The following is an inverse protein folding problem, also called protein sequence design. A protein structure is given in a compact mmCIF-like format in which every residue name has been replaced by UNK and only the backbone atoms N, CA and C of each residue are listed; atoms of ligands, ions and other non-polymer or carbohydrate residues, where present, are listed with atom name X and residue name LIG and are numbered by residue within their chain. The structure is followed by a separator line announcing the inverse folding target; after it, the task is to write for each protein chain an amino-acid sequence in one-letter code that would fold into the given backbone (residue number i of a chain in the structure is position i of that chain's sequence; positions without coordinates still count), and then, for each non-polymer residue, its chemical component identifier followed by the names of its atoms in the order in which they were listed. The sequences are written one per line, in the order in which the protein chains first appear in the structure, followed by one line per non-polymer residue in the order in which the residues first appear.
data_IF_735958369592
#
_entry.id   IF_735958369592
#
_cell.length_a   1.000
_cell.length_b   1.000
_cell.length_c   1.000
_cell.angle_alpha   90.00
_cell.angle_beta   90.00
_cell.angle_gamma   90.00
#
_symmetry.space_group_name_H-M   'P 1'
#
loop_
_entity.id
_entity.type
_entity.pdbx_description
1 polymer ?
#
# COMPACT_ATOMS: atom_id res chain seq x y z
N UNK A 1 -12.40 -10.19 -51.37
CA UNK A 1 -10.97 -10.80 -50.31
C UNK A 1 -11.33 -10.75 -49.20
N UNK A 2 -11.72 -12.19 -48.88
CA UNK A 2 -12.26 -12.00 -47.34
C UNK A 2 -11.27 -12.63 -46.13
N UNK A 3 -11.42 -11.63 -45.35
CA UNK A 3 -9.89 -11.41 -44.11
C UNK A 3 -10.55 -12.57 -43.17
N UNK A 4 -9.61 -13.63 -43.26
CA UNK A 4 -9.77 -15.01 -42.54
C UNK A 4 -9.55 -13.65 -40.72
N UNK A 5 -10.66 -13.55 -39.65
CA UNK A 5 -10.34 -13.48 -38.56
C UNK A 5 -9.73 -14.65 -37.91
N UNK A 6 -8.61 -14.48 -37.61
CA UNK A 6 -7.79 -15.21 -36.69
C UNK A 6 -8.70 -15.43 -35.20
N UNK A 7 -8.85 -16.48 -34.79
CA UNK A 7 -9.44 -17.03 -34.10
C UNK A 7 -8.63 -16.87 -32.81
N UNK A 8 -8.40 -16.28 -32.01
CA UNK A 8 -7.55 -15.89 -31.10
C UNK A 8 -8.05 -17.47 -30.13
N UNK A 9 -7.18 -18.67 -30.15
CA UNK A 9 -7.48 -19.67 -29.06
C UNK A 9 -7.09 -18.77 -27.50
N UNK A 10 -7.74 -19.35 -26.59
CA UNK A 10 -7.77 -18.72 -25.12
C UNK A 10 -6.59 -19.46 -25.00
N UNK A 11 -5.30 -19.07 -25.04
CA UNK A 11 -4.23 -19.57 -24.14
C UNK A 11 -4.49 -19.55 -22.50
N UNK A 12 -4.23 -21.03 -22.29
CA UNK A 12 -4.75 -21.43 -20.28
C UNK A 12 -3.92 -20.88 -20.20
N UNK A 13 -4.86 -20.07 -18.90
CA UNK A 13 -4.13 -19.22 -17.73
C UNK A 13 -3.12 -20.30 -17.43
N UNK A 14 -1.60 -19.25 -17.09
CA UNK A 14 -0.57 -20.21 -16.47
C UNK A 14 -0.36 -20.01 -14.92
N UNK A 15 0.18 -20.61 -13.90
CA UNK A 15 0.17 -20.35 -12.35
C UNK A 15 0.81 -18.93 -12.16
N UNK A 16 1.75 -18.13 -13.22
CA UNK A 16 2.24 -17.26 -13.19
C UNK A 16 1.29 -16.11 -13.37
N UNK A 17 -0.04 -16.27 -14.42
CA UNK A 17 -0.69 -15.30 -14.28
C UNK A 17 -1.59 -15.11 -12.76
N UNK A 18 -1.96 -16.20 -11.85
CA UNK A 18 -2.91 -16.04 -10.68
C UNK A 18 -1.52 -15.52 -9.74
N UNK A 19 -0.31 -15.93 -10.46
CA UNK A 19 1.02 -15.10 -8.97
C UNK A 19 0.56 -13.79 -9.26
N UNK A 20 0.41 -13.08 -10.61
CA UNK A 20 0.61 -11.96 -10.97
C UNK A 20 -0.16 -10.98 -10.19
N UNK A 21 -1.89 -11.42 -10.29
CA UNK A 21 -2.96 -11.05 -9.65
C UNK A 21 -2.66 -10.67 -8.16
N UNK A 22 -1.95 -11.50 -7.34
CA UNK A 22 -1.84 -11.20 -6.00
C UNK A 22 -0.71 -9.68 -5.45
N UNK A 23 -0.03 -9.50 -6.96
CA UNK A 23 1.44 -8.55 -6.52
C UNK A 23 1.97 -8.94 -5.21
N UNK A 24 2.85 -9.27 -5.24
CA UNK A 24 3.59 -10.33 -4.34
C UNK A 24 4.47 -9.31 -4.36
N UNK A 25 5.10 -8.07 -4.91
CA UNK A 25 5.94 -7.15 -4.13
C UNK A 25 4.99 -6.20 -2.87
N UNK A 26 3.48 -5.65 -3.73
CA UNK A 26 2.56 -4.74 -2.57
C UNK A 26 2.41 -6.03 -1.09
N UNK A 27 2.28 -7.24 -1.80
CA UNK A 27 1.87 -8.02 -0.24
C UNK A 27 2.68 -7.78 0.92
N UNK A 28 3.59 -8.49 -0.16
CA UNK A 28 5.20 -8.17 1.15
C UNK A 28 4.76 -7.19 1.64
N UNK A 29 4.84 -6.01 0.84
CA UNK A 29 5.01 -4.65 2.31
C UNK A 29 4.08 -4.56 2.76
N UNK A 30 2.91 -5.15 2.69
CA UNK A 30 1.62 -5.04 3.43
C UNK A 30 1.64 -5.98 4.80
N UNK A 31 2.38 -7.23 4.47
CA UNK A 31 2.78 -8.01 5.63
C UNK A 31 3.73 -7.50 6.09
N UNK A 32 4.77 -6.94 6.33
CA UNK A 32 6.01 -6.62 6.65
C UNK A 32 5.35 -5.42 7.58
N UNK A 33 4.69 -4.33 7.35
CA UNK A 33 4.06 -3.18 7.96
C UNK A 33 2.39 -3.73 9.29
N UNK A 34 2.41 -5.01 8.78
CA UNK A 34 1.09 -5.91 9.95
C UNK A 34 2.45 -6.39 10.90
N UNK A 35 3.45 -7.24 10.62
CA UNK A 35 4.36 -7.67 11.27
C UNK A 35 4.77 -6.32 12.42
N UNK A 36 5.62 -5.23 11.70
CA UNK A 36 6.28 -4.30 12.88
C UNK A 36 4.54 -4.00 13.62
N UNK A 37 3.20 -3.94 13.18
CA UNK A 37 2.28 -3.55 14.15
C UNK A 37 1.62 -4.55 15.05
N UNK A 38 2.04 -6.41 14.68
CA UNK A 38 1.94 -7.15 15.67
C UNK A 38 3.38 -7.19 16.84
N UNK A 39 4.20 -7.00 16.55
CA UNK A 39 5.56 -6.91 17.59
C UNK A 39 5.13 -5.99 18.18
N UNK A 40 4.95 -4.58 17.63
CA UNK A 40 4.87 -3.11 19.08
C UNK A 40 3.45 -3.40 19.63
N UNK A 41 2.51 -3.73 19.18
CA UNK A 41 1.65 -4.17 19.84
C UNK A 41 1.42 -5.23 20.89
N UNK A 42 2.34 -6.37 20.90
CA UNK A 42 2.84 -7.53 21.59
C UNK A 42 3.18 -6.96 22.91
N UNK A 43 2.14 -7.45 24.66
CA UNK A 43 3.10 -7.14 25.55
C UNK A 43 4.25 -8.18 25.89
N UNK A 44 5.18 -8.57 26.10
CA UNK A 44 6.07 -9.27 26.54
C UNK A 44 6.41 -10.35 25.58
N UNK A 45 6.61 -11.54 25.49
CA UNK A 45 7.16 -12.23 24.08
C UNK A 45 6.56 -12.56 23.56
N UNK A 46 6.79 -12.44 22.04
CA UNK A 46 5.90 -12.85 20.78
C UNK A 46 5.58 -14.14 20.46
N UNK A 47 4.00 -14.00 20.49
CA UNK A 47 3.59 -15.67 20.31
C UNK A 47 4.28 -16.13 18.48
N UNK A 48 4.82 -16.72 18.23
CA UNK A 48 5.39 -16.85 16.72
C UNK A 48 3.97 -17.37 15.89
N UNK A 49 3.28 -17.99 16.63
CA UNK A 49 2.06 -18.87 16.23
C UNK A 49 1.02 -17.95 15.50
N UNK A 50 0.70 -17.45 16.46
CA UNK A 50 -0.41 -16.19 16.32
C UNK A 50 0.13 -15.18 15.61
N UNK A 51 1.61 -14.75 15.37
CA UNK A 51 1.94 -13.79 14.42
C UNK A 51 1.87 -14.32 13.05
N UNK A 52 2.51 -16.13 12.46
CA UNK A 52 1.96 -16.55 11.67
C UNK A 52 0.59 -16.11 11.13
N UNK A 53 -0.34 -16.66 11.86
CA UNK A 53 -1.88 -16.63 11.63
C UNK A 53 -2.17 -15.55 11.16
N UNK A 54 -1.63 -14.40 11.89
CA UNK A 54 -1.89 -13.12 11.39
C UNK A 54 -1.16 -12.66 10.08
N UNK A 55 0.20 -13.16 9.96
CA UNK A 55 0.43 -12.73 8.64
C UNK A 55 -0.27 -13.00 7.34
N UNK A 56 -0.22 -14.78 7.54
CA UNK A 56 -0.47 -15.56 6.28
C UNK A 56 -2.43 -14.82 6.38
N UNK A 57 -2.95 -14.43 7.09
CA UNK A 57 -4.57 -14.11 6.93
C UNK A 57 -4.98 -12.61 6.47
N UNK A 58 -3.42 -12.06 6.93
CA UNK A 58 -3.23 -11.03 5.97
C UNK A 58 -2.87 -10.48 4.32
N UNK A 59 -1.93 -11.50 4.13
CA UNK A 59 -1.19 -12.02 2.74
C UNK A 59 -2.37 -12.12 1.93
N UNK A 60 -3.12 -13.39 2.61
CA UNK A 60 -4.40 -13.92 1.91
C UNK A 60 -5.50 -12.23 1.44
N UNK A 61 -5.75 -11.80 2.29
CA UNK A 61 -6.70 -10.41 2.04
C UNK A 61 -5.85 -9.53 1.41
N UNK A 62 -4.60 -9.58 1.75
CA UNK A 62 -4.01 -8.47 0.66
C UNK A 62 -4.08 -8.62 -0.62
N UNK A 63 -3.84 -10.34 -0.91
CA UNK A 63 -3.76 -10.44 -2.42
C UNK A 63 -5.04 -10.60 -3.05
N UNK A 64 -6.08 -11.14 -2.36
CA UNK A 64 -7.34 -11.40 -2.80
C UNK A 64 -7.75 -9.70 -3.20
N UNK A 65 -7.54 -8.62 -2.25
CA UNK A 65 -8.02 -7.16 -2.84
C UNK A 65 -6.95 -7.01 -4.39
N UNK A 66 -5.70 -7.43 -4.42
CA UNK A 66 -5.39 -7.03 -5.54
C UNK A 66 -5.48 -7.82 -6.93
N UNK A 67 -5.88 -8.76 -6.55
CA UNK A 67 -6.75 -9.71 -7.97
C UNK A 67 -8.17 -8.68 -8.14
N UNK A 68 -8.90 -8.65 -7.61
CA UNK A 68 -10.18 -7.67 -7.60
C UNK A 68 -10.08 -6.62 -8.19
N UNK A 69 -9.00 -5.79 -7.65
CA UNK A 69 -8.27 -4.56 -8.04
C UNK A 69 -8.11 -4.35 -9.99
N UNK A 70 -7.25 -5.75 -9.85
CA UNK A 70 -7.11 -5.64 -11.08
C UNK A 70 -8.44 -5.95 -11.89
N UNK A 71 -9.11 -6.72 -11.65
CA UNK A 71 -10.36 -7.11 -12.07
C UNK A 71 -11.32 -5.62 -12.50
N UNK A 72 -11.36 -4.84 -11.44
CA UNK A 72 -11.80 -3.52 -11.54
C UNK A 72 -11.52 -2.34 -12.27
N UNK A 73 -9.99 -2.43 -12.58
CA UNK A 73 -9.11 -2.06 -13.38
C UNK A 73 -8.68 -1.93 -14.70
N UNK A 74 -9.41 -3.65 -14.96
CA UNK A 74 -8.85 -3.99 -16.34
C UNK A 74 -8.95 -3.07 -17.89
N UNK A 75 -9.88 -1.81 -17.68
CA UNK A 75 -10.34 -1.30 -18.53
C UNK A 75 -9.02 -0.24 -18.70
N UNK A 76 -9.38 0.54 -17.64
CA UNK A 76 -7.88 1.27 -17.84
C UNK A 76 -7.04 0.91 -17.48
N UNK A 77 -6.22 -0.23 -17.51
CA UNK A 77 -5.34 -0.62 -17.11
C UNK A 77 -4.59 -0.95 -18.51
N UNK A 78 -6.00 -1.70 -19.48
CA UNK A 78 -5.69 -1.81 -21.11
C UNK A 78 -4.97 -0.35 -21.62
N UNK A 79 -5.03 0.61 -21.36
CA UNK A 79 -4.95 1.84 -21.85
C UNK A 79 -3.31 2.37 -21.34
N UNK A 80 -2.57 2.21 -20.39
CA UNK A 80 -1.67 2.50 -19.62
C UNK A 80 -0.56 1.15 -20.09
N UNK A 81 0.74 2.13 -20.81
CA UNK A 81 1.74 0.80 -21.30
C UNK A 81 1.93 0.28 -20.60
N UNK A 82 2.37 0.68 -18.74
CA UNK A 82 2.89 -0.07 -18.16
C UNK A 82 1.78 -1.08 -16.97
N UNK A 83 0.52 -1.10 -17.33
CA UNK A 83 -0.67 -2.17 -16.72
C UNK A 83 -1.05 -3.16 -18.33
N UNK A 84 -1.02 -2.60 -19.16
CA UNK A 84 -1.83 -3.27 -20.56
C UNK A 84 -1.82 -4.73 -20.52
N UNK A 85 -0.32 -4.99 -20.01
CA UNK A 85 -0.23 -6.76 -20.10
C UNK A 85 -0.49 -7.34 -18.98
N UNK A 86 -1.09 -6.99 -18.20
CA UNK A 86 -1.73 -7.28 -16.72
C UNK A 86 -2.35 -8.44 -17.14
N UNK A 87 -2.89 -10.00 -16.49
CA UNK A 87 -3.22 -11.04 -16.75
C UNK A 87 -5.01 -10.65 -17.45
N UNK A 88 -5.44 -10.01 -16.35
CA UNK A 88 -7.08 -9.90 -16.90
C UNK A 88 -6.94 -8.24 -18.37
N UNK A 89 -6.27 -7.49 -17.81
CA UNK A 89 -6.33 -6.89 -18.71
C UNK A 89 -5.84 -7.07 -20.34
N UNK A 90 -5.27 -7.87 -20.39
CA UNK A 90 -4.57 -8.69 -21.53
C UNK A 90 -5.36 -9.67 -21.92
N UNK A 91 -6.27 -9.86 -21.62
CA UNK A 91 -7.37 -11.23 -21.31
C UNK A 91 -6.90 -12.49 -21.27
N UNK A 92 -5.33 -12.91 -20.60
CA UNK A 92 -4.96 -13.81 -20.16
C UNK A 92 -5.64 -14.27 -18.97
N UNK A 93 -6.06 -13.86 -18.30
CA UNK A 93 -7.45 -14.53 -17.40
C UNK A 93 -8.47 -13.95 -17.86
N UNK A 94 -9.81 -14.71 -17.63
CA UNK A 94 -11.26 -13.98 -17.68
C UNK A 94 -11.45 -13.57 -16.75
N UNK A 95 -12.37 -12.71 -16.64
CA UNK A 95 -12.60 -12.13 -15.33
C UNK A 95 -13.23 -12.48 -14.64
N UNK A 96 -14.21 -13.73 -15.24
CA UNK A 96 -15.02 -14.68 -13.97
C UNK A 96 -13.97 -15.57 -12.77
N UNK A 97 -12.47 -15.85 -13.67
CA UNK A 97 -11.58 -16.31 -12.68
C UNK A 97 -10.81 -15.81 -11.73
N UNK A 98 -10.41 -14.51 -12.49
CA UNK A 98 -9.90 -13.62 -11.47
C UNK A 98 -10.68 -13.14 -10.18
N UNK A 99 -12.72 -12.92 -10.74
CA UNK A 99 -13.54 -12.91 -9.67
C UNK A 99 -13.38 -13.52 -8.10
N UNK A 100 -13.61 -14.92 -8.88
CA UNK A 100 -13.88 -16.31 -8.26
C UNK A 100 -12.31 -16.88 -7.46
N UNK A 101 -11.07 -16.35 -7.82
CA UNK A 101 -9.80 -16.32 -7.41
C UNK A 101 -9.70 -15.20 -6.22
N UNK A 102 -10.39 -14.01 -5.99
CA UNK A 102 -9.75 -13.02 -5.80
C UNK A 102 -10.67 -12.96 -4.19
N UNK A 103 -12.41 -13.40 -4.70
CA UNK A 103 -13.26 -14.04 -3.77
C UNK A 103 -12.59 -14.49 -2.89
N UNK A 104 -12.10 -15.99 -3.52
CA UNK A 104 -11.59 -17.43 -2.25
C UNK A 104 -10.72 -17.06 -1.43
N UNK A 105 -9.72 -15.93 -1.70
CA UNK A 105 -8.42 -15.58 -1.17
C UNK A 105 -8.92 -15.05 0.08
N UNK A 106 -9.99 -13.60 -0.47
CA UNK A 106 -10.90 -12.92 0.71
C UNK A 106 -10.78 -13.75 1.29
N UNK A 107 -11.89 -14.73 1.82
CA UNK A 107 -12.85 -15.32 2.18
C UNK A 107 -11.85 -16.11 2.83
N UNK A 108 -11.18 -16.81 2.37
CA UNK A 108 -9.55 -17.80 3.00
C UNK A 108 -9.50 -17.05 4.41
N UNK A 109 -8.76 -15.27 3.99
CA UNK A 109 -8.08 -14.84 4.51
C UNK A 109 -8.72 -14.19 5.81
N UNK A 110 -9.89 -13.82 5.79
CA UNK A 110 -10.95 -13.72 6.62
C UNK A 110 -10.99 -14.32 7.64
N UNK A 111 -11.16 -15.35 7.51
CA UNK A 111 -11.67 -17.19 8.49
C UNK A 111 -10.32 -17.04 9.09
N UNK A 112 -9.17 -17.09 8.50
CA UNK A 112 -7.62 -17.05 9.24
C UNK A 112 -7.45 -16.52 10.22
N UNK A 113 -8.09 -15.09 9.88
CA UNK A 113 -7.36 -13.96 10.95
C UNK A 113 -9.19 -14.00 11.85
N UNK A 114 -10.04 -14.38 11.33
CA UNK A 114 -11.40 -14.47 12.44
C UNK A 114 -11.12 -15.58 13.54
N UNK A 115 -10.88 -16.59 13.26
CA UNK A 115 -10.58 -17.71 14.41
C UNK A 115 -9.19 -17.93 14.54
N UNK A 116 -7.99 -17.33 14.35
CA UNK A 116 -6.67 -17.91 14.58
C UNK A 116 -5.78 -16.24 15.04
N UNK A 117 -6.75 -15.17 14.65
CA UNK A 117 -6.43 -13.64 15.24
C UNK A 117 -7.09 -13.35 16.31
N UNK A 118 -8.41 -13.00 15.56
CA UNK A 118 -9.77 -12.32 16.42
C UNK A 118 -10.41 -11.89 15.33
N UNK A 119 -11.61 -11.53 16.18
CA UNK A 119 -13.04 -10.91 15.34
C UNK A 119 -12.05 -9.43 14.66
N UNK A 120 -11.40 -8.64 15.89
CA UNK A 120 -11.64 -7.25 15.48
C UNK A 120 -10.22 -7.44 14.15
N UNK A 121 -9.27 -8.38 14.24
CA UNK A 121 -8.07 -8.51 13.32
C UNK A 121 -8.49 -8.30 11.61
N UNK A 122 -9.76 -9.62 11.91
CA UNK A 122 -10.37 -9.58 10.96
C UNK A 122 -11.36 -8.63 10.43
N UNK A 123 -11.70 -8.17 11.25
CA UNK A 123 -12.78 -6.85 10.76
C UNK A 123 -12.23 -5.59 10.34
N UNK A 124 -11.01 -5.01 10.95
CA UNK A 124 -9.99 -4.32 10.47
C UNK A 124 -9.20 -4.61 8.64
N UNK A 125 -9.56 -5.89 8.66
CA UNK A 125 -8.62 -6.23 7.92
C UNK A 125 -9.69 -6.03 6.17
N UNK A 126 -11.09 -6.43 6.68
CA UNK A 126 -12.23 -6.08 5.98
C UNK A 126 -12.84 -4.80 5.60
N UNK A 127 -12.47 -3.87 6.49
CA UNK A 127 -12.36 -2.62 6.00
C UNK A 127 -11.20 -1.75 5.32
N UNK A 128 -10.54 -2.82 5.41
CA UNK A 128 -9.08 -2.04 4.46
C UNK A 128 -9.42 -2.48 3.18
N UNK A 129 -9.82 -4.15 2.94
CA UNK A 129 -10.22 -4.28 1.49
C UNK A 129 -11.61 -4.10 1.08
N UNK A 130 -12.72 -3.81 1.89
CA UNK A 130 -13.63 -2.90 1.36
C UNK A 130 -13.35 -1.17 1.08
N UNK A 131 -12.60 -0.39 1.85
CA UNK A 131 -12.30 0.61 1.97
C UNK A 131 -11.30 0.72 0.08
N UNK A 132 -10.24 0.14 -0.06
CA UNK A 132 -9.66 -0.15 -1.20
C UNK A 132 -10.36 -0.51 -2.39
N UNK A 133 -11.29 -1.19 -2.06
CA UNK A 133 -12.30 -2.19 -3.60
C UNK A 133 -13.37 -0.85 -4.21
N UNK A 134 -14.36 -0.36 -3.01
CA UNK A 134 -15.31 0.34 -3.26
C UNK A 134 -15.19 1.95 -2.86
N UNK A 135 -14.19 2.11 -2.50
CA UNK A 135 -13.23 3.47 -2.14
C UNK A 135 -12.65 4.02 -3.19
N UNK A 136 -11.26 3.66 -2.82
CA UNK A 136 -10.31 4.20 -3.29
C UNK A 136 -10.42 3.75 -5.20
N UNK A 137 -10.50 2.31 -5.14
CA UNK A 137 -11.00 2.38 -7.41
C UNK A 137 -11.34 3.18 -7.53
N UNK A 138 -13.01 3.30 -7.47
CA UNK A 138 -13.52 3.92 -7.96
C UNK A 138 -13.70 5.38 -8.28
N UNK A 139 -12.66 6.18 -6.88
CA UNK A 139 -12.60 7.62 -7.28
C UNK A 139 -11.44 7.99 -7.64
N UNK A 140 -10.23 6.77 -7.92
CA UNK A 140 -9.09 6.46 -8.70
C UNK A 140 -9.58 7.24 -10.31
N UNK A 141 -10.45 7.27 -10.17
CA UNK A 141 -10.86 7.76 -12.32
C UNK A 141 -11.97 8.88 -12.28
N UNK A 142 -11.81 9.80 -11.00
CA UNK A 142 -12.76 10.84 -11.03
C UNK A 142 -12.22 11.68 -10.11
N UNK A 143 -11.11 11.46 -9.22
CA UNK A 143 -10.47 12.89 -8.26
C UNK A 143 -9.21 12.58 -7.95
N UNK A 144 -8.44 13.40 -8.03
CA UNK A 144 -6.90 13.43 -7.38
C UNK A 144 -7.05 13.01 -5.96
N UNK A 145 -8.08 13.26 -5.66
CA UNK A 145 -8.27 13.38 -3.85
C UNK A 145 -7.82 11.70 -3.33
N UNK A 146 -8.45 10.46 -4.82
CA UNK A 146 -8.26 9.28 -4.57
C UNK A 146 -6.86 8.87 -4.39
N UNK A 147 -5.40 9.92 -4.15
CA UNK A 147 -4.13 9.38 -3.57
C UNK A 147 -4.60 9.36 -1.57
N UNK A 148 -5.56 10.52 -1.36
CA UNK A 148 -5.73 10.53 0.38
C UNK A 148 -6.25 9.37 0.41
N UNK A 149 -7.40 9.19 -0.02
CA UNK A 149 -8.67 7.98 0.19
C UNK A 149 -7.85 6.78 0.08
N UNK A 150 -6.70 6.47 -0.95
CA UNK A 150 -6.15 4.68 -0.82
C UNK A 150 -5.07 5.35 0.09
N UNK A 151 -4.68 5.95 0.51
CA UNK A 151 -4.10 6.31 2.01
C UNK A 151 -4.31 5.82 3.29
N UNK A 152 -5.62 5.78 3.31
CA UNK A 152 -6.23 4.90 4.31
C UNK A 152 -6.63 3.78 4.29
N UNK A 153 -7.02 2.81 3.35
CA UNK A 153 -6.50 1.05 3.13
C UNK A 153 -5.18 0.98 3.61
N UNK A 154 -3.92 1.64 2.53
CA UNK A 154 -3.03 1.32 2.95
C UNK A 154 -2.63 1.80 4.15
N UNK A 155 -2.74 2.41 4.93
CA UNK A 155 -2.14 2.33 6.25
C UNK A 155 -2.73 1.53 7.59
N UNK A 156 -4.01 0.92 7.19
CA UNK A 156 -4.32 -0.37 7.87
C UNK A 156 -3.34 -1.41 8.73
N UNK A 157 -2.78 -1.95 7.43
CA UNK A 157 -1.96 -3.08 8.07
C UNK A 157 -1.44 -3.08 8.99
N UNK A 158 -0.54 -2.52 9.99
CA UNK A 158 -0.56 -2.30 11.50
C UNK A 158 -0.61 -2.21 12.10
N UNK A 159 -1.97 -2.15 11.78
CA UNK A 159 -3.30 -2.11 12.66
C UNK A 159 -3.69 -3.22 12.77
N UNK A 160 -4.23 -4.04 11.62
CA UNK A 160 -4.31 -5.38 11.71
C UNK A 160 -3.13 -6.32 12.61
N UNK A 161 -1.82 -6.06 12.65
CA UNK A 161 -0.93 -6.79 13.24
C UNK A 161 -1.08 -6.07 14.85
N UNK A 162 -1.37 -4.97 15.01
CA UNK A 162 -1.76 -4.69 16.56
C UNK A 162 -2.84 -5.24 16.88
N UNK A 163 -4.05 -5.49 16.43
CA UNK A 163 -5.30 -5.85 17.04
C UNK A 163 -4.96 -7.22 16.58
N UNK A 164 -4.59 -8.12 15.83
CA UNK A 164 -3.94 -9.47 16.00
C UNK A 164 -2.99 -10.06 17.32
N UNK A 165 -2.07 -8.77 17.60
CA UNK A 165 -1.53 -9.14 18.88
C UNK A 165 -2.48 -8.48 20.34
N UNK A 166 -3.26 -7.71 20.04
CA UNK A 166 -3.76 -7.32 21.43
C UNK A 166 -5.19 -7.30 21.36
N UNK A 167 -5.97 -7.71 20.31
CA UNK A 167 -7.44 -7.79 20.32
C UNK A 167 -8.50 -6.77 20.59
N UNK A 168 -7.70 -5.27 20.17
CA UNK A 168 -8.28 -4.28 20.30
C UNK A 168 -7.20 -3.12 20.11
N UNK A 169 -7.79 -1.79 19.66
CA UNK A 169 -7.23 -0.70 19.02
C UNK A 169 -6.94 0.19 19.80
N UNK A 170 -5.49 0.45 19.94
CA UNK A 170 -5.20 1.23 21.58
C UNK A 170 -4.12 2.51 20.50
N UNK A 171 -4.11 3.61 21.47
CA UNK A 171 -3.19 4.74 20.52
C UNK A 171 -2.05 4.33 19.72
N UNK A 172 -0.96 3.61 20.32
CA UNK A 172 -0.17 3.09 19.26
C UNK A 172 -0.39 2.57 17.89
N UNK A 173 -1.72 2.05 18.11
CA UNK A 173 -2.36 1.58 16.40
C UNK A 173 -2.51 2.46 15.77
N UNK A 174 -2.97 3.47 16.26
CA UNK A 174 -3.55 4.69 15.86
C UNK A 174 -2.60 5.99 15.17
N UNK A 175 -1.22 5.50 16.28
CA UNK A 175 0.04 5.90 15.52
C UNK A 175 0.86 5.35 14.22
N UNK A 176 0.97 4.21 14.55
CA UNK A 176 1.84 3.33 13.46
C UNK A 176 0.62 3.52 12.22
N UNK A 177 -0.62 3.51 12.07
CA UNK A 177 -1.68 3.97 11.09
C UNK A 177 -1.13 5.54 10.44
N UNK A 178 -1.12 6.41 11.44
CA UNK A 178 -0.56 7.81 10.91
C UNK A 178 0.56 7.87 10.58
N UNK A 179 1.49 6.93 10.60
CA UNK A 179 3.22 7.43 10.04
C UNK A 179 3.17 6.61 8.45
N UNK A 180 2.13 4.91 8.40
CA UNK A 180 1.89 4.94 7.06
C UNK A 180 0.86 5.75 6.45
N UNK A 181 -0.08 6.64 6.80
CA UNK A 181 -0.79 7.33 6.36
C UNK A 181 -0.08 8.74 5.62
N UNK A 182 0.81 9.24 6.51
CA UNK A 182 1.69 10.74 5.83
C UNK A 182 2.59 9.53 4.89
N UNK A 183 3.28 8.90 5.45
CA UNK A 183 4.27 8.16 4.94
C UNK A 183 4.32 8.18 3.08
N UNK A 184 2.74 7.44 2.90
CA UNK A 184 2.54 6.80 1.35
C UNK A 184 2.32 7.96 0.53
N UNK A 185 1.71 9.44 1.15
CA UNK A 185 1.29 10.56 -0.17
C UNK A 185 2.74 10.96 -0.52
N UNK A 186 3.79 11.51 -0.43
CA UNK A 186 5.01 11.40 -1.12
C UNK A 186 5.63 10.81 -2.00
N UNK A 187 5.03 9.45 -1.11
CA UNK A 187 5.67 8.40 -1.92
C UNK A 187 4.51 8.05 -3.15
N UNK A 188 3.25 7.84 -3.27
CA UNK A 188 2.22 7.82 -4.36
C UNK A 188 2.61 9.07 -5.19
N UNK A 189 2.50 10.32 -4.50
CA UNK A 189 2.73 11.85 -6.00
C UNK A 189 4.11 11.09 -5.98
N UNK A 190 5.21 10.71 -5.92
CA UNK A 190 6.33 10.19 -6.50
C UNK A 190 5.98 9.34 -7.69
N UNK A 191 5.38 8.22 -7.51
CA UNK A 191 5.34 7.27 -8.55
C UNK A 191 4.10 8.36 -9.43
N UNK A 192 3.26 8.94 -9.05
CA UNK A 192 2.54 9.73 -9.78
C UNK A 192 2.74 10.62 -11.04
N UNK A 193 4.28 11.07 -10.87
CA UNK A 193 4.84 11.95 -11.00
C UNK A 193 5.68 11.22 -12.17
N UNK A 194 5.84 10.73 -11.87
CA UNK A 194 7.14 9.65 -12.68
C UNK A 194 6.26 8.79 -14.09
N UNK A 195 5.13 8.61 -13.84
CA UNK A 195 4.06 7.90 -14.55
C UNK A 195 3.12 8.72 -15.35
N UNK A 196 2.85 9.76 -14.82
CA UNK A 196 2.01 10.99 -15.08
C UNK A 196 1.14 10.75 -16.43
N UNK A 197 2.02 10.90 -17.89
CA UNK A 197 1.72 10.37 -18.82
C UNK A 197 0.47 8.97 -19.20
N UNK A 198 1.30 8.15 -18.60
CA UNK A 198 0.47 6.51 -18.58
C UNK A 198 -0.73 6.52 -17.77
N UNK A 199 -1.00 7.55 -16.38
CA UNK A 199 -2.00 8.10 -15.85
C UNK A 199 -3.15 8.84 -16.93
N UNK A 200 -2.31 10.10 -17.63
CA UNK A 200 -3.53 10.88 -18.55
C UNK A 200 -3.95 10.19 -19.65
N UNK A 201 -2.96 8.48 -20.05
CA UNK A 201 -3.61 7.66 -21.04
C UNK A 201 -4.35 7.07 -20.76
N UNK A 202 -4.47 6.44 -19.61
CA UNK A 202 -5.55 5.99 -18.62
C UNK A 202 -6.77 6.82 -18.34
N UNK A 203 -7.12 8.12 -18.36
CA UNK A 203 -8.11 9.07 -18.16
C UNK A 203 -8.15 9.47 -16.55
N UNK A 204 -6.95 8.89 -15.81
CA UNK A 204 -7.08 8.92 -14.01
C UNK A 204 -6.45 10.14 -14.02
N UNK A 205 -7.28 11.55 -13.81
CA UNK A 205 -7.09 12.44 -12.83
C UNK A 205 -6.21 12.60 -11.74
N UNK A 206 -4.91 12.21 -11.78
CA UNK A 206 -4.03 12.19 -10.49
C UNK A 206 -3.41 13.41 -10.60
N UNK A 207 -3.15 14.35 -9.40
CA UNK A 207 -2.37 15.38 -8.89
C UNK A 207 -1.27 15.80 -10.05
N UNK A 208 -0.42 14.89 -9.96
CA UNK A 208 0.49 15.27 -11.32
C UNK A 208 0.26 15.21 -12.92
N UNK A 209 -1.21 15.11 -12.96
CA UNK A 209 -1.85 15.04 -14.29
C UNK A 209 -2.15 16.48 -14.42
N UNK A 210 -2.77 16.85 -13.20
CA UNK A 210 -3.84 17.91 -13.17
C UNK A 210 -2.66 19.21 -12.70
N UNK A 211 -1.79 18.90 -12.61
CA UNK A 211 -0.99 20.10 -12.15
C UNK A 211 0.08 19.59 -13.08
N UNK A 212 0.42 19.84 -13.99
CA UNK A 212 1.54 19.73 -14.74
C UNK A 212 3.13 20.68 -14.41
N UNK A 213 2.71 21.59 -13.93
CA UNK A 213 3.80 22.59 -13.31
C UNK A 213 4.62 21.88 -12.11
N UNK A 214 3.52 21.31 -11.26
CA UNK A 214 4.18 20.11 -10.06
C UNK A 214 4.23 21.45 -8.67
N UNK A 215 4.00 22.31 -8.75
CA UNK A 215 3.95 23.36 -7.86
C UNK A 215 3.30 22.88 -6.63
N UNK A 216 1.71 22.42 -6.97
CA UNK A 216 0.74 21.66 -5.97
C UNK A 216 1.43 20.36 -5.55
N UNK A 217 1.78 19.37 -6.45
CA UNK A 217 2.53 18.21 -5.54
C UNK A 217 3.84 18.47 -5.22
N UNK A 218 4.58 19.51 -5.05
CA UNK A 218 5.72 19.27 -4.75
C UNK A 218 5.32 19.83 -3.23
N UNK A 219 4.59 20.73 -3.36
CA UNK A 219 3.91 21.38 -1.66
C UNK A 219 3.07 20.54 -1.17
N UNK A 220 2.47 19.49 -1.45
CA UNK A 220 1.65 18.26 -0.90
C UNK A 220 3.12 17.43 -0.37
N UNK A 221 3.86 16.82 -1.14
CA UNK A 221 4.84 16.06 -0.75
C UNK A 221 6.00 16.70 0.28
N UNK A 222 6.28 18.13 0.15
CA UNK A 222 6.92 18.16 1.35
C UNK A 222 6.03 18.41 2.53
N UNK A 223 4.86 19.05 2.48
CA UNK A 223 4.03 19.19 3.97
C UNK A 223 3.71 17.95 4.50
N UNK A 224 3.38 16.73 3.68
CA UNK A 224 3.39 15.36 4.02
C UNK A 224 4.21 14.79 4.86
N UNK A 225 5.97 15.08 4.15
CA UNK A 225 7.08 15.02 5.07
C UNK A 225 7.53 15.21 5.95
N UNK A 226 6.99 16.96 6.43
CA UNK A 226 7.33 17.51 7.41
C UNK A 226 6.15 17.26 8.36
N UNK A 227 5.23 16.42 8.36
CA UNK A 227 3.97 15.88 9.00
C UNK A 227 4.21 14.56 9.89
N UNK A 228 5.17 13.65 8.83
CA UNK A 228 5.19 12.26 8.94
C UNK A 228 6.68 12.88 9.99
N UNK A 229 7.82 13.45 9.76
CA UNK A 229 8.43 13.77 10.83
C UNK A 229 8.35 13.98 11.62
N UNK A 230 6.86 15.15 12.59
CA UNK A 230 6.16 15.24 13.51
C UNK A 230 5.96 13.55 14.63
N UNK A 231 5.11 13.25 13.16
CA UNK A 231 4.54 11.60 13.94
C UNK A 231 5.48 10.51 14.05
N UNK A 232 6.52 10.73 13.27
CA UNK A 232 7.93 9.67 13.58
C UNK A 232 7.82 9.59 15.09
N UNK A 233 8.00 10.74 15.58
CA UNK A 233 8.33 10.66 17.19
C UNK A 233 7.35 10.33 17.86
N UNK A 234 6.38 10.60 17.75
CA UNK A 234 5.25 10.31 18.81
C UNK A 234 5.48 8.70 19.43
N UNK A 235 5.86 8.17 18.79
CA UNK A 235 6.00 6.60 19.21
C UNK A 235 6.89 6.52 20.20
N UNK A 236 8.39 7.44 20.33
CA UNK A 236 8.92 7.56 21.71
C UNK A 236 8.15 8.25 22.78
N UNK A 237 7.43 9.71 22.54
CA UNK A 237 7.02 9.93 23.20
C UNK A 237 5.93 9.05 24.21
N UNK A 238 4.89 8.65 23.12
CA UNK A 238 3.96 7.41 23.81
C UNK A 238 4.61 6.36 24.47
N UNK A 239 5.88 6.22 25.12
CA UNK A 239 6.45 4.92 25.68
C UNK A 239 6.83 3.98 24.74
N UNK A 240 6.54 3.60 23.64
CA UNK A 240 6.95 2.39 23.01
C UNK A 240 8.09 2.16 22.91
N UNK A 241 8.86 3.12 22.37
CA UNK A 241 10.70 3.19 21.78
C UNK A 241 11.32 4.04 22.60
N UNK A 242 12.71 3.58 22.63
CA UNK A 242 13.41 4.13 23.12
C UNK A 242 14.16 5.24 22.32
N UNK A 243 15.41 5.70 22.82
CA UNK A 243 16.14 6.81 22.40
C UNK A 243 16.74 6.26 20.96
N UNK A 244 17.39 5.45 20.92
CA UNK A 244 17.71 5.02 19.85
C UNK A 244 16.89 5.22 18.34
N UNK A 245 15.63 5.03 18.43
CA UNK A 245 14.45 5.31 17.59
C UNK A 245 14.43 6.68 17.31
N UNK A 246 14.15 7.75 18.47
CA UNK A 246 14.45 9.29 18.91
C UNK A 246 14.83 9.87 17.41
N UNK A 247 16.08 9.63 18.11
CA UNK A 247 17.14 9.97 17.34
C UNK A 247 17.01 9.93 15.52
N UNK A 248 17.27 8.68 15.00
CA UNK A 248 16.88 8.13 14.35
C UNK A 248 15.23 8.17 12.99
N UNK A 249 14.76 8.36 13.61
CA UNK A 249 13.03 8.97 13.34
C UNK A 249 13.67 10.25 12.98
N UNK A 250 13.86 11.30 13.52
CA UNK A 250 14.27 12.84 13.43
C UNK A 250 15.75 12.60 12.50
N UNK A 251 16.23 11.90 12.18
CA UNK A 251 17.86 12.02 11.22
C UNK A 251 16.76 11.23 10.05
N UNK A 252 15.92 10.18 9.76
CA UNK A 252 15.30 9.58 9.10
C UNK A 252 14.46 10.77 7.98
N UNK A 253 13.33 10.99 9.21
CA UNK A 253 12.42 12.50 8.62
C UNK A 253 12.97 13.83 8.51
N UNK A 254 14.28 13.80 8.47
CA UNK A 254 14.99 15.51 8.31
C UNK A 254 15.62 14.44 6.78
N UNK A 255 15.89 13.73 6.59
CA UNK A 255 16.73 13.67 5.53
C UNK A 255 15.91 13.38 4.43
N UNK A 256 14.27 12.78 4.57
CA UNK A 256 13.30 12.25 3.82
C UNK A 256 12.81 14.04 3.27
N UNK A 257 12.46 14.71 4.46
CA UNK A 257 12.00 15.87 3.95
C UNK A 257 12.53 16.82 3.32
N UNK A 258 14.17 16.39 3.15
CA UNK A 258 15.07 17.27 2.46
C UNK A 258 14.98 16.85 0.98
N UNK A 259 15.10 15.54 0.54
CA UNK A 259 14.86 14.76 -0.64
C UNK A 259 13.68 15.29 -1.26
N UNK A 260 12.37 15.46 -0.77
CA UNK A 260 11.08 16.23 -0.72
C UNK A 260 11.23 17.13 -0.89
N UNK A 261 12.04 17.86 -0.36
CA UNK A 261 12.16 19.82 -0.91
C UNK A 261 12.80 19.32 -2.01
N UNK A 262 14.14 18.92 -2.12
CA UNK A 262 14.85 18.97 -3.72
C UNK A 262 13.96 18.15 -4.76
N UNK A 263 13.15 17.60 -4.49
CA UNK A 263 11.97 17.07 -5.61
C UNK A 263 10.98 18.06 -6.13
N UNK A 264 10.50 18.76 -4.85
CA UNK A 264 9.82 19.90 -5.35
C UNK A 264 10.35 21.07 -5.51
N UNK A 265 11.85 21.24 -5.68
CA UNK A 265 12.22 22.50 -6.13
C UNK A 265 12.91 21.83 -8.04
N UNK A 266 12.79 20.28 -8.02
CA UNK A 266 13.37 19.86 -9.47
C UNK A 266 12.48 20.06 -10.67
N UNK A 267 11.27 19.14 -10.05
CA UNK A 267 10.59 18.56 -10.80
C UNK A 267 10.64 17.72 -11.92
N UNK A 268 11.86 17.29 -11.61
CA UNK A 268 12.23 16.19 -12.72
C UNK A 268 11.69 14.85 -12.26
N UNK A 269 11.52 13.65 -13.72
CA UNK A 269 11.35 12.44 -13.32
C UNK A 269 12.58 12.04 -12.15
N UNK A 270 13.86 12.63 -12.68
CA UNK A 270 15.07 12.07 -12.19
C UNK A 270 14.35 12.48 -10.58
N UNK A 271 14.27 13.65 -9.71
CA UNK A 271 14.12 14.03 -8.94
C UNK A 271 13.40 13.27 -7.85
N UNK A 272 12.10 13.19 -8.95
CA UNK A 272 10.87 11.87 -8.23
C UNK A 272 10.79 10.41 -8.19
N UNK A 273 12.15 10.16 -8.98
CA UNK A 273 12.37 8.90 -8.63
C UNK A 273 13.42 8.63 -7.48
N UNK A 274 14.16 9.85 -7.10
CA UNK A 274 14.81 9.94 -5.58
C UNK A 274 14.16 10.16 -4.94
N UNK A 275 13.25 10.59 -5.13
CA UNK A 275 11.98 10.71 -3.88
C UNK A 275 11.30 9.23 -3.66
N UNK A 276 10.99 8.39 -4.58
CA UNK A 276 10.40 7.25 -4.49
C UNK A 276 11.57 6.32 -3.81
N UNK A 277 12.76 6.41 -4.40
CA UNK A 277 13.55 5.43 -3.15
C UNK A 277 13.90 5.66 -2.06
N UNK A 278 14.02 7.31 -1.71
CA UNK A 278 14.23 7.62 -0.59
C UNK A 278 12.96 7.13 0.37
N UNK A 279 11.46 7.53 -0.39
CA UNK A 279 11.11 6.77 1.02
C UNK A 279 10.73 5.18 1.05
N UNK A 280 11.15 4.53 0.32
CA UNK A 280 11.41 2.96 0.64
C UNK A 280 12.51 3.03 1.66
N UNK A 281 13.47 3.61 1.72
CA UNK A 281 14.34 3.48 2.57
C UNK A 281 13.95 3.98 3.78
N UNK A 282 13.49 4.96 3.64
CA UNK A 282 12.59 5.44 5.00
C UNK A 282 12.22 4.65 5.51
N UNK A 283 10.79 3.88 5.02
CA UNK A 283 10.25 3.19 5.85
C UNK A 283 11.09 1.59 6.37
N UNK A 284 11.50 1.59 5.58
CA UNK A 284 12.50 0.03 5.76
C UNK A 284 13.27 0.61 7.00
N UNK A 285 14.03 1.26 7.28
CA UNK A 285 15.05 2.00 8.06
C UNK A 285 14.01 2.61 9.61
N UNK A 286 12.51 2.66 9.38
CA UNK A 286 11.73 3.15 10.72
C UNK A 286 11.26 1.71 10.78
N UNK A 287 10.68 1.32 10.41
CA UNK A 287 10.16 -0.05 10.32
C UNK A 287 11.13 -0.90 11.64
N UNK A 288 12.74 -0.72 10.83
CA UNK A 288 13.63 -1.73 12.17
C UNK A 288 14.28 -1.14 13.12
N UNK A 289 13.90 0.38 13.38
CA UNK A 289 14.44 0.77 14.21
C UNK A 289 13.32 1.07 15.31
N UNK A 290 11.54 0.75 14.75
CA UNK A 290 10.73 0.56 15.49
C UNK A 290 10.55 -1.36 16.28
N UNK A 291 11.46 -2.14 15.49
CA UNK A 291 11.40 -3.47 16.42
C UNK A 291 12.79 -3.40 17.22
N UNK A 292 13.67 -2.77 17.01
CA UNK A 292 15.07 -3.01 17.63
C UNK A 292 14.71 -1.81 18.83
N UNK A 293 14.26 -0.53 18.95
CA UNK A 293 14.34 -0.30 19.80
C UNK A 293 12.97 -0.28 20.63
N UNK A 294 12.31 -1.08 20.36
CA UNK A 294 10.74 -1.58 21.36
C UNK A 294 11.07 -1.50 22.42
N UNK A 295 10.22 -0.71 23.68
CA UNK A 295 10.01 -0.90 25.32
C UNK A 295 9.25 -1.84 25.51
#
# INVERSE_FOLDING_TARGET
MSASASVVVPRRAAAADYLELTKPRITLTVVMTALVGFVMGSRGPVSFSRLAVALAGTALVAAGASALNMLLERRTDALMLRTRNRPVAAGRLRPVEALAFGLALTAAGLMVLYFGAGPLAALVALATWASYLFAYTPLKTRTSLSTIVGAFPGALPPVIGWTAARGQIEPGAVVLFAILFLWQIPHFLAIAWIYREDYARGGLPMLPVLDPAGVVTGRQAVANSLALLLVSVVPTIAGLTGRVYFVGAVCLGVAFTAVALWSAIRRTVAAARGLFLASILYLLALCTLLLVDRI
#
